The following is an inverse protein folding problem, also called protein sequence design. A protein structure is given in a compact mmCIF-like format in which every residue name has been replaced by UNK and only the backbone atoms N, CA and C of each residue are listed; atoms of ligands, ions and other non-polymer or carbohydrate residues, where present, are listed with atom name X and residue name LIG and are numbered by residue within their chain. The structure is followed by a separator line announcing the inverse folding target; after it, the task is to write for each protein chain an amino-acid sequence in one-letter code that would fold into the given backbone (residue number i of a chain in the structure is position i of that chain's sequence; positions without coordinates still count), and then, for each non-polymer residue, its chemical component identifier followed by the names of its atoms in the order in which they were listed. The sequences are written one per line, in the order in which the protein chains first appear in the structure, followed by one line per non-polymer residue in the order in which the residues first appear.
data_IF_105159009849
#
_entry.id   IF_105159009849
#
_cell.length_a   1.000
_cell.length_b   1.000
_cell.length_c   1.000
_cell.angle_alpha   90.00
_cell.angle_beta   90.00
_cell.angle_gamma   90.00
#
_symmetry.space_group_name_H-M   'P 1'
#
loop_
_entity.id
_entity.type
_entity.pdbx_description
1 polymer ?
#
# COMPACT_ATOMS: atom_id res chain seq x y z
N UNK A 1 -17.83 4.14 0.65
CA UNK A 1 -18.30 3.97 -0.36
C UNK A 1 -16.91 5.15 -1.50
N UNK A 2 -16.20 3.84 -1.99
CA UNK A 2 -16.34 2.70 -2.80
C UNK A 2 -14.52 2.35 -2.59
N UNK A 3 -14.54 1.21 -2.27
CA UNK A 3 -13.13 0.61 -2.38
C UNK A 3 -14.06 -0.96 -2.62
N UNK A 4 -14.97 -1.20 -3.44
CA UNK A 4 -15.00 -2.53 -4.41
C UNK A 4 -14.77 -2.39 -5.88
N UNK A 5 -13.55 -2.80 -5.83
CA UNK A 5 -12.76 -2.99 -7.26
C UNK A 5 -12.04 -3.98 -7.46
N UNK A 6 -11.29 -4.87 -7.66
CA UNK A 6 -10.33 -5.30 -8.26
C UNK A 6 -9.32 -5.67 -7.08
N UNK A 7 -9.02 -6.87 -6.43
CA UNK A 7 -7.81 -7.65 -7.01
C UNK A 7 -9.00 -9.32 -6.69
N UNK A 8 -8.95 -9.38 -8.01
CA UNK A 8 -9.39 -10.95 -7.99
C UNK A 8 -8.17 -11.60 -8.44
N UNK A 9 -7.41 -11.82 -7.34
CA UNK A 9 -6.12 -12.97 -7.08
C UNK A 9 -7.15 -14.24 -7.49
N UNK A 10 -7.34 -14.32 -8.56
CA UNK A 10 -7.76 -16.23 -9.16
C UNK A 10 -6.91 -16.51 -8.40
N UNK A 11 -6.78 -17.31 -7.62
CA UNK A 11 -5.82 -18.52 -6.94
C UNK A 11 -6.08 -19.63 -8.11
N UNK A 12 -5.36 -20.04 -9.39
CA UNK A 12 -5.75 -20.55 -10.00
C UNK A 12 -4.07 -21.64 -9.90
N UNK A 13 -4.52 -23.40 -9.65
CA UNK A 13 -3.64 -24.11 -10.06
C UNK A 13 -3.07 -24.10 -11.22
N UNK A 14 -2.05 -23.62 -12.14
CA UNK A 14 -1.72 -23.73 -13.30
C UNK A 14 -1.24 -24.77 -13.56
N UNK A 15 -2.02 -26.03 -13.72
CA UNK A 15 -1.82 -27.44 -14.52
C UNK A 15 -1.29 -26.56 -15.97
N UNK A 16 0.15 -27.45 -16.30
CA UNK A 16 0.86 -27.15 -17.63
C UNK A 16 0.86 -28.63 -18.04
N UNK A 17 -0.42 -28.60 -18.73
CA UNK A 17 -0.83 -30.26 -19.48
C UNK A 17 0.21 -30.48 -20.58
N UNK A 18 1.56 -31.41 -20.02
CA UNK A 18 1.98 -31.92 -21.34
C UNK A 18 1.27 -33.27 -21.32
N UNK A 19 1.15 -33.71 -22.36
CA UNK A 19 0.20 -34.86 -23.46
C UNK A 19 0.47 -35.71 -22.49
N UNK A 20 -0.35 -37.04 -21.83
CA UNK A 20 -0.01 -38.28 -21.32
C UNK A 20 -1.52 -38.15 -21.17
N UNK A 21 -1.83 -39.76 -21.61
CA UNK A 21 -3.49 -39.87 -20.96
C UNK A 21 -3.67 -41.42 -20.42
N UNK A 22 -4.96 -40.97 -20.10
CA UNK A 22 -6.13 -41.90 -19.09
C UNK A 22 -5.57 -42.38 -17.92
N UNK A 23 -4.88 -41.71 -17.44
CA UNK A 23 -4.23 -42.22 -15.47
C UNK A 23 -4.43 -40.56 -14.85
N UNK A 24 -5.79 -40.87 -14.01
CA UNK A 24 -5.84 -39.30 -13.21
C UNK A 24 -4.03 -39.01 -12.37
N UNK A 25 -3.75 -37.90 -13.08
CA UNK A 25 -2.30 -36.86 -11.94
C UNK A 25 -2.99 -36.28 -11.39
N UNK A 26 -2.86 -36.61 -9.82
CA UNK A 26 -3.06 -36.48 -8.78
C UNK A 26 -1.93 -35.44 -8.38
N UNK A 27 -1.99 -34.13 -8.41
CA UNK A 27 -1.14 -33.51 -7.63
C UNK A 27 -0.87 -33.05 -6.54
N UNK A 28 -0.28 -33.06 -5.60
CA UNK A 28 0.03 -32.93 -4.35
C UNK A 28 -1.31 -32.42 -3.37
N UNK A 29 -1.63 -32.44 -2.26
CA UNK A 29 -1.74 -31.64 -1.31
C UNK A 29 -0.83 -30.10 -1.41
N UNK A 30 -1.20 -29.24 -1.78
CA UNK A 30 -0.60 -28.25 -1.78
C UNK A 30 -1.21 -27.41 -0.34
N UNK A 31 0.31 -26.76 0.47
CA UNK A 31 0.20 -26.22 1.19
C UNK A 31 -0.72 -24.75 0.87
N UNK A 32 -1.22 -24.45 1.92
CA UNK A 32 -1.39 -22.65 2.24
C UNK A 32 -0.76 -21.70 1.69
N UNK A 33 -0.28 -20.68 0.77
CA UNK A 33 0.50 -19.98 0.79
C UNK A 33 1.08 -18.86 1.92
N UNK A 34 2.22 -18.70 2.14
CA UNK A 34 2.33 -17.42 2.72
C UNK A 34 1.83 -16.09 2.74
N UNK A 35 1.87 -15.65 3.88
CA UNK A 35 1.09 -14.26 3.21
C UNK A 35 2.06 -13.07 3.71
N UNK A 36 2.49 -12.16 2.81
CA UNK A 36 3.55 -11.29 3.38
C UNK A 36 3.23 -10.20 2.78
N UNK A 37 3.39 -8.68 3.80
CA UNK A 37 3.26 -7.73 3.22
C UNK A 37 4.15 -6.67 4.09
N UNK A 38 4.72 -6.02 3.40
CA UNK A 38 5.88 -5.20 3.78
C UNK A 38 5.22 -3.78 3.84
N UNK A 39 5.49 -3.24 4.37
CA UNK A 39 5.49 -1.46 4.64
C UNK A 39 6.47 -0.68 4.54
N UNK A 40 6.96 -0.23 3.84
CA UNK A 40 8.01 0.94 3.88
C UNK A 40 7.69 2.35 4.06
N UNK A 41 7.84 3.24 4.76
CA UNK A 41 7.77 3.99 5.17
C UNK A 41 9.00 5.27 4.88
N UNK A 42 8.89 5.90 3.64
CA UNK A 42 9.98 7.07 3.65
C UNK A 42 10.05 7.92 4.81
N UNK A 43 11.05 8.56 5.07
CA UNK A 43 11.16 9.84 5.92
C UNK A 43 10.69 11.39 4.94
N UNK A 44 9.83 12.05 5.99
CA UNK A 44 9.27 13.22 5.80
C UNK A 44 10.19 13.81 4.72
N UNK A 45 10.06 14.51 2.95
CA UNK A 45 10.79 15.49 2.82
C UNK A 45 9.72 16.37 3.17
N UNK A 46 10.52 17.60 3.62
CA UNK A 46 10.18 18.86 3.60
C UNK A 46 10.37 19.58 2.08
N UNK A 47 9.66 20.56 1.76
CA UNK A 47 9.98 21.79 0.49
C UNK A 47 9.00 23.02 0.98
N UNK A 48 10.32 23.66 0.62
CA UNK A 48 9.65 25.43 0.95
C UNK A 48 10.30 26.11 0.03
N UNK A 49 9.68 25.54 -1.29
CA UNK A 49 9.37 26.32 -2.54
C UNK A 49 8.52 26.90 -2.96
N UNK A 50 7.30 26.68 -1.89
CA UNK A 50 6.20 27.17 -2.52
C UNK A 50 5.53 28.52 -1.90
N UNK A 51 4.47 29.41 -2.30
CA UNK A 51 4.20 30.69 -1.62
C UNK A 51 3.09 29.95 -1.04
N UNK A 52 2.46 30.89 -0.06
CA UNK A 52 1.14 30.51 0.64
C UNK A 52 0.00 31.14 -0.30
N UNK A 53 0.25 31.45 -0.89
CA UNK A 53 -1.24 31.89 -2.44
C UNK A 53 -1.00 30.68 -2.93
N UNK A 54 0.22 29.55 -3.08
CA UNK A 54 0.30 28.34 -4.15
C UNK A 54 -0.12 27.63 -3.32
N UNK A 55 0.24 27.62 -2.00
CA UNK A 55 0.05 26.27 -0.98
C UNK A 55 -1.85 26.46 -1.30
N UNK A 56 -2.40 27.38 -0.70
CA UNK A 56 -3.93 27.40 -0.71
C UNK A 56 -4.27 27.54 -1.99
N UNK A 57 -3.93 27.66 -2.82
CA UNK A 57 -4.54 27.31 -4.64
C UNK A 57 -4.33 25.60 -4.78
N UNK A 58 -3.33 25.22 -4.73
CA UNK A 58 -3.39 23.69 -4.50
C UNK A 58 -4.14 22.97 -3.51
N UNK A 59 -4.17 23.49 -2.24
CA UNK A 59 -5.48 22.92 -1.03
C UNK A 59 -7.21 23.30 -1.79
N UNK A 60 -7.54 24.21 -2.27
CA UNK A 60 -8.25 24.55 -2.47
C UNK A 60 -9.24 23.84 -3.95
N UNK A 61 -8.29 23.79 -5.21
CA UNK A 61 -7.73 22.95 -6.21
C UNK A 61 -8.08 21.29 -5.99
N UNK A 62 -7.40 20.73 -5.74
CA UNK A 62 -6.97 19.56 -5.36
C UNK A 62 -7.61 18.47 -4.15
N UNK A 63 -7.44 19.54 -2.93
CA UNK A 63 -7.86 18.51 -1.67
C UNK A 63 -9.16 19.11 -1.47
N UNK A 64 -10.00 20.21 -2.43
CA UNK A 64 -11.69 20.49 -2.59
C UNK A 64 -11.46 21.60 -1.33
N UNK A 65 -10.89 21.86 -0.87
CA UNK A 65 -10.70 23.35 0.60
C UNK A 65 -11.29 22.13 1.88
N UNK A 66 -10.92 21.13 1.61
CA UNK A 66 -11.86 20.04 3.07
C UNK A 66 -9.92 19.56 3.97
N UNK A 67 -9.66 20.53 4.81
CA UNK A 67 -8.67 20.04 5.86
C UNK A 67 -9.63 19.34 6.75
N UNK A 68 -9.25 18.36 7.85
CA UNK A 68 -9.17 17.49 8.42
C UNK A 68 -9.20 18.16 10.07
N UNK A 69 -10.31 18.43 10.53
CA UNK A 69 -10.00 19.11 11.69
C UNK A 69 -10.53 20.99 11.78
N UNK A 70 -10.82 21.18 10.00
CA UNK A 70 -11.47 22.84 10.85
C UNK A 70 -12.68 22.79 10.14
N UNK A 71 -13.32 23.78 10.66
CA UNK A 71 -14.91 23.85 10.72
C UNK A 71 -14.96 24.14 9.26
N UNK A 72 -16.15 24.04 8.46
CA UNK A 72 -16.13 24.70 6.94
C UNK A 72 -16.61 25.84 6.93
N UNK A 73 -15.70 26.57 6.09
CA UNK A 73 -15.92 28.43 5.98
C UNK A 73 -14.62 29.46 7.14
N UNK A 74 -13.78 28.80 7.37
CA UNK A 74 -12.90 29.35 7.94
C UNK A 74 -11.17 29.35 6.99
N UNK A 75 -11.26 30.85 6.35
CA UNK A 75 -9.75 30.75 5.46
C UNK A 75 -8.82 30.89 6.47
N UNK A 76 -8.78 29.24 5.99
CA UNK A 76 -7.14 29.11 6.96
C UNK A 76 -5.82 29.89 5.82
N UNK A 77 -5.05 30.41 6.43
CA UNK A 77 -3.55 30.67 6.00
C UNK A 77 -3.06 29.13 5.92
N UNK A 78 -3.40 28.28 4.53
CA UNK A 78 -2.43 26.81 4.37
C UNK A 78 -0.93 27.56 4.41
N UNK A 79 -0.43 27.18 6.24
CA UNK A 79 1.15 27.81 6.31
C UNK A 79 1.80 26.03 6.07
N UNK A 80 1.13 25.33 5.97
CA UNK A 80 1.68 23.86 5.94
C UNK A 80 0.82 22.40 4.68
N UNK A 81 1.15 22.09 3.66
CA UNK A 81 0.45 21.11 2.48
C UNK A 81 0.91 19.96 2.89
N UNK A 82 0.24 18.73 3.41
CA UNK A 82 1.08 17.55 3.57
C UNK A 82 -0.13 16.98 1.91
N UNK A 83 1.20 16.09 1.22
CA UNK A 83 0.84 14.86 -0.10
C UNK A 83 1.33 13.46 0.45
N UNK A 84 0.32 12.57 0.33
CA UNK A 84 0.87 11.71 0.23
C UNK A 84 0.49 10.59 -0.62
N UNK A 85 1.71 9.94 -0.77
CA UNK A 85 1.72 8.60 -2.42
C UNK A 85 1.63 7.53 -1.58
N UNK A 86 1.01 6.35 -1.89
CA UNK A 86 0.99 4.88 -1.84
C UNK A 86 1.54 4.67 -3.29
N UNK A 87 2.35 3.61 -3.24
CA UNK A 87 2.93 2.70 -4.46
C UNK A 87 2.61 1.92 -3.43
N UNK A 88 1.91 0.64 -4.59
CA UNK A 88 1.42 -0.64 -4.16
C UNK A 88 1.95 -1.70 -5.16
N UNK A 89 2.31 -2.60 -4.85
CA UNK A 89 3.39 -3.91 -5.68
C UNK A 89 3.19 -4.76 -5.22
N UNK A 90 1.98 -5.81 -6.02
CA UNK A 90 1.95 -6.94 -5.80
C UNK A 90 2.92 -8.30 -5.65
N UNK A 91 3.31 -8.89 -4.36
CA UNK A 91 4.38 -9.55 -4.72
C UNK A 91 3.61 -11.26 -4.66
N UNK A 92 4.07 -12.42 -5.59
CA UNK A 92 4.01 -13.75 -5.78
C UNK A 92 5.49 -14.40 -5.67
N UNK A 93 5.18 -15.47 -5.40
CA UNK A 93 6.18 -16.78 -5.88
C UNK A 93 5.99 -18.19 -5.73
N UNK A 94 6.12 -18.84 -6.75
CA UNK A 94 5.60 -19.81 -7.06
C UNK A 94 6.42 -20.99 -6.75
N UNK A 95 5.92 -22.26 -6.21
CA UNK A 95 6.30 -23.28 -5.91
C UNK A 95 6.44 -24.72 -6.93
N UNK A 96 6.90 -25.95 -7.12
CA UNK A 96 6.07 -27.08 -7.83
C UNK A 96 6.65 -28.38 -7.58
N UNK A 97 6.06 -29.32 -7.94
CA UNK A 97 6.84 -30.52 -8.11
C UNK A 97 6.90 -31.20 -9.70
N UNK A 98 7.77 -31.57 -9.70
CA UNK A 98 8.06 -32.37 -11.29
C UNK A 98 8.03 -33.36 -11.25
N UNK A 99 6.62 -34.09 -11.87
CA UNK A 99 6.37 -35.49 -11.90
C UNK A 99 7.83 -36.04 -12.81
N UNK A 100 8.67 -36.16 -13.33
CA UNK A 100 10.04 -36.79 -14.28
C UNK A 100 9.57 -37.98 -14.91
N UNK A 101 8.47 -39.10 -14.43
CA UNK A 101 8.18 -40.09 -15.09
C UNK A 101 7.23 -39.94 -16.03
N UNK A 102 6.46 -38.73 -15.76
CA UNK A 102 4.90 -38.38 -16.45
C UNK A 102 4.81 -37.14 -17.09
N UNK A 103 6.17 -36.68 -17.37
CA UNK A 103 6.50 -35.71 -18.07
C UNK A 103 5.59 -34.36 -17.87
N UNK A 104 5.13 -33.95 -16.68
CA UNK A 104 4.00 -32.87 -16.50
C UNK A 104 4.85 -32.47 -15.10
N UNK A 105 4.47 -30.88 -14.45
CA UNK A 105 4.85 -30.03 -13.54
C UNK A 105 3.55 -29.53 -12.84
N UNK A 106 3.58 -29.68 -11.17
CA UNK A 106 2.35 -28.93 -10.90
C UNK A 106 2.59 -27.68 -10.38
N UNK A 107 2.52 -26.69 -10.10
CA UNK A 107 2.51 -25.25 -9.52
C UNK A 107 1.43 -24.83 -9.00
N UNK A 108 2.42 -24.12 -7.94
CA UNK A 108 1.21 -23.35 -7.20
C UNK A 108 2.27 -21.96 -6.26
N UNK A 109 1.25 -20.74 -5.73
CA UNK A 109 1.86 -20.22 -5.34
C UNK A 109 2.41 -20.56 -3.37
N UNK A 110 3.53 -20.07 -3.64
CA UNK A 110 4.09 -20.39 -2.03
C UNK A 110 4.09 -19.63 -1.31
N UNK A 111 4.28 -17.82 -1.86
CA UNK A 111 3.97 -16.82 -1.06
C UNK A 111 3.01 -15.86 -2.13
N UNK A 112 2.25 -15.06 -0.71
CA UNK A 112 1.47 -13.91 -1.83
C UNK A 112 1.73 -13.06 -0.77
N UNK A 113 1.59 -11.29 -1.34
CA UNK A 113 1.34 -10.49 -1.06
C UNK A 113 1.74 -9.12 -1.70
N UNK A 114 1.87 -7.97 -0.59
CA UNK A 114 1.95 -7.02 -0.94
C UNK A 114 3.48 -5.83 -0.79
N UNK A 115 4.09 -5.22 -1.44
CA UNK A 115 5.19 -4.34 -1.01
C UNK A 115 4.25 -3.17 -1.00
N UNK A 116 3.97 -2.17 0.30
CA UNK A 116 3.71 -0.88 0.12
C UNK A 116 4.86 0.63 0.59
N UNK A 117 4.28 1.02 -0.54
CA UNK A 117 5.72 2.23 0.28
C UNK A 117 5.12 3.45 0.14
N UNK A 118 4.83 3.94 1.17
CA UNK A 118 4.44 5.34 1.72
C UNK A 118 5.39 6.24 1.49
N UNK A 119 5.35 7.51 0.39
CA UNK A 119 5.85 8.63 1.11
C UNK A 119 5.09 10.06 1.35
N UNK A 120 6.00 10.56 1.97
CA UNK A 120 4.96 11.96 2.50
C UNK A 120 6.11 13.01 1.82
N UNK A 121 5.62 14.13 1.42
CA UNK A 121 5.59 15.60 1.27
C UNK A 121 5.21 16.45 1.64
N UNK A 122 6.03 17.29 2.60
CA UNK A 122 5.14 18.50 3.88
C UNK A 122 5.62 19.49 2.76
N UNK A 123 4.64 20.35 2.41
CA UNK A 123 5.16 21.87 1.75
C UNK A 123 5.11 22.30 2.57
N UNK A 124 5.61 23.24 3.04
CA UNK A 124 6.09 24.41 3.68
C UNK A 124 6.00 25.84 3.46
N UNK A 125 5.12 26.94 3.39
CA UNK A 125 5.08 27.83 3.03
C UNK A 125 6.36 29.04 2.98
N UNK A 126 6.78 28.93 1.91
CA UNK A 126 8.25 30.21 2.27
C UNK A 126 7.57 31.67 2.36
N UNK A 127 7.68 31.94 3.35
CA UNK A 127 7.76 33.30 3.92
C UNK A 127 8.88 33.60 4.49
N UNK A 128 9.51 34.96 4.99
CA UNK A 128 10.10 35.71 5.26
C UNK A 128 10.28 35.36 6.90
N UNK A 129 10.01 34.14 7.35
CA UNK A 129 10.12 33.72 8.91
C UNK A 129 11.02 33.49 9.77
N UNK A 130 11.00 34.65 11.20
CA UNK A 130 11.89 34.24 12.21
C UNK A 130 12.57 32.56 11.88
N UNK A 131 13.74 32.24 11.99
CA UNK A 131 14.48 30.79 12.75
C UNK A 131 13.49 30.18 13.11
N UNK A 132 13.19 30.82 14.76
CA UNK A 132 12.93 30.04 15.48
C UNK A 132 10.86 30.11 15.41
N UNK A 133 10.34 30.53 13.90
CA UNK A 133 9.09 30.63 13.76
C UNK A 133 9.05 29.51 12.81
N UNK A 134 10.56 29.05 12.01
CA UNK A 134 10.35 28.11 11.24
C UNK A 134 10.68 26.76 11.86
N UNK A 135 11.52 26.36 12.83
CA UNK A 135 11.95 25.47 13.80
C UNK A 135 10.39 24.72 13.91
N UNK A 136 9.95 26.18 14.63
CA UNK A 136 8.03 25.20 15.45
C UNK A 136 7.19 24.77 14.22
N UNK A 137 7.22 25.54 12.96
CA UNK A 137 6.42 25.22 12.27
C UNK A 137 7.14 23.98 11.78
N UNK A 138 8.29 23.30 11.43
CA UNK A 138 8.86 22.02 10.99
C UNK A 138 8.63 21.04 11.81
N UNK A 139 8.76 21.64 12.91
CA UNK A 139 8.65 20.43 14.62
C UNK A 139 7.07 20.31 14.43
N UNK A 140 6.29 21.18 14.19
CA UNK A 140 4.33 20.71 13.83
C UNK A 140 4.41 20.05 12.79
N UNK A 141 4.99 20.28 11.77
CA UNK A 141 4.78 19.55 10.92
C UNK A 141 5.13 17.92 10.53
N UNK A 142 6.39 17.91 11.75
CA UNK A 142 7.05 16.29 12.09
C UNK A 142 6.15 15.63 12.86
N UNK A 143 4.98 16.13 13.49
CA UNK A 143 4.35 15.47 14.37
C UNK A 143 3.47 14.74 13.73
N UNK A 144 2.78 15.47 12.39
CA UNK A 144 1.64 15.01 11.65
C UNK A 144 2.52 13.60 11.11
N UNK A 145 3.28 14.06 10.53
CA UNK A 145 4.23 12.86 10.14
C UNK A 145 4.31 11.47 10.49
N UNK A 146 4.60 11.58 11.96
CA UNK A 146 4.70 10.64 13.13
C UNK A 146 3.23 9.91 12.84
N UNK A 147 2.02 10.71 13.38
CA UNK A 147 0.49 10.10 13.22
C UNK A 147 0.67 9.59 11.91
N UNK A 148 0.89 9.93 10.41
CA UNK A 148 0.69 9.30 9.26
C UNK A 148 1.27 7.90 9.08
N UNK A 149 2.79 8.41 9.51
CA UNK A 149 3.70 6.75 9.73
C UNK A 149 2.44 5.53 10.42
N UNK A 150 2.18 5.93 12.00
CA UNK A 150 1.25 5.18 12.37
C UNK A 150 0.36 4.27 12.32
N UNK A 151 -0.41 5.50 11.63
CA UNK A 151 -1.59 5.01 10.43
C UNK A 151 -1.50 4.02 9.54
N UNK A 152 -0.16 4.42 8.35
CA UNK A 152 0.06 3.16 7.70
C UNK A 152 1.44 2.26 8.18
N UNK A 153 1.10 2.16 9.02
CA UNK A 153 2.06 0.55 10.09
C UNK A 153 0.46 -0.21 10.31
N UNK A 154 -0.68 0.68 11.00
CA UNK A 154 -2.02 0.19 11.36
C UNK A 154 -2.30 -0.77 9.39
N UNK A 155 -2.22 0.03 8.86
CA UNK A 155 -3.13 -0.02 7.34
C UNK A 155 -2.39 -1.74 6.92
N UNK A 156 -0.93 -1.36 7.20
CA UNK A 156 -0.22 -3.02 6.91
C UNK A 156 -1.03 -4.09 7.59
N UNK A 157 -0.97 -4.00 8.70
CA UNK A 157 -1.62 -4.76 9.55
C UNK A 157 -2.79 -5.59 8.92
N UNK A 158 -4.06 -4.48 8.97
CA UNK A 158 -4.80 -4.52 8.29
C UNK A 158 -5.22 -5.04 7.25
N UNK A 159 -4.39 -4.89 6.49
CA UNK A 159 -4.12 -5.80 4.88
C UNK A 159 -4.01 -7.22 5.19
N UNK A 160 -2.83 -7.39 6.32
CA UNK A 160 -1.82 -8.45 6.39
C UNK A 160 -3.16 -9.57 7.19
N UNK A 161 -3.75 -9.17 7.89
CA UNK A 161 -5.26 -10.10 8.05
C UNK A 161 -5.84 -10.12 6.90
N UNK A 162 -6.44 -9.62 6.07
CA UNK A 162 -7.55 -9.33 5.04
C UNK A 162 -6.81 -10.40 3.92
N UNK A 163 -5.42 -10.33 3.51
CA UNK A 163 -4.79 -11.36 2.43
C UNK A 163 -5.00 -12.43 3.28
N UNK A 164 -4.81 -12.82 4.68
CA UNK A 164 -4.59 -13.99 5.48
C UNK A 164 -5.86 -14.95 5.05
N UNK A 165 -7.02 -14.08 5.69
CA UNK A 165 -8.64 -14.15 5.58
C UNK A 165 -9.12 -14.90 4.05
N UNK A 166 -8.63 -14.03 3.34
CA UNK A 166 -8.40 -14.47 1.72
C UNK A 166 -8.35 -15.68 1.20
N UNK A 167 -6.73 -15.84 1.80
CA UNK A 167 -6.22 -16.81 1.01
C UNK A 167 -6.44 -18.33 2.03
N UNK A 168 -7.11 -18.13 3.09
CA UNK A 168 -7.72 -19.19 3.80
C UNK A 168 -8.77 -19.83 3.46
N UNK A 169 -9.34 -18.92 3.11
CA UNK A 169 -11.08 -18.90 2.73
C UNK A 169 -11.31 -19.37 1.43
N UNK A 170 -10.17 -19.24 0.33
CA UNK A 170 -9.94 -19.54 -0.85
C UNK A 170 -8.97 -21.11 -1.16
N UNK A 171 -8.46 -21.25 0.10
CA UNK A 171 -7.63 -22.44 0.09
C UNK A 171 -8.60 -23.65 0.14
N UNK A 172 -9.51 -23.90 -1.05
CA UNK A 172 -10.27 -25.12 -1.53
C UNK A 172 -9.30 -25.86 -1.75
N UNK A 173 -7.74 -26.38 -1.56
CA UNK A 173 -6.64 -26.94 -1.25
C UNK A 173 -6.65 -28.11 -0.17
N UNK A 174 -7.54 -28.16 1.34
CA UNK A 174 -8.26 -29.07 1.77
C UNK A 174 -9.23 -29.90 1.33
#
# INVERSE_FOLDING_TARGET
MILTNFIQVGAGLLMLAGGAPSGHVQCPAVPTPAVKVNVTVAPPVFDDSRTIEQLSADFNQNEKGVSPGTSAGDSLTVLGLHRAKIDVVPLASIAGNQHKRRGFICLWYSEVGLDLKLSYTTYVARAGWSPACRAAIKAHEERHATVNREFAEQLGRELTASLNYAVKRRSMFG
#
